data_IF_177945817779
#
_entry.id   IF_177945817779
#
_cell.length_a   1.000
_cell.length_b   1.000
_cell.length_c   1.000
_cell.angle_alpha   90.00
_cell.angle_beta   90.00
_cell.angle_gamma   90.00
#
_symmetry.space_group_name_H-M   'P 1'
#
loop_
_entity.id
_entity.type
_entity.pdbx_description
1 polymer ?
#
# COMPACT_ATOMS: atom_id res chain seq x y z
N UNK A 1 2.80 -20.23 0.08
CA UNK A 1 1.76 -19.59 0.95
C UNK A 1 2.09 -19.06 2.04
N UNK A 2 2.87 -19.68 3.09
CA UNK A 2 2.82 -19.15 4.39
C UNK A 2 3.63 -17.64 4.62
N UNK A 3 4.83 -17.86 3.60
CA UNK A 3 5.96 -16.62 3.39
C UNK A 3 4.69 -15.39 2.61
N UNK A 4 3.65 -15.54 2.13
CA UNK A 4 3.19 -14.22 1.68
C UNK A 4 2.01 -13.66 2.17
N UNK A 5 1.20 -14.40 3.00
CA UNK A 5 -0.25 -13.39 3.52
C UNK A 5 0.18 -13.84 5.24
N UNK A 6 -0.40 -12.55 5.92
CA UNK A 6 -0.32 -12.73 7.14
C UNK A 6 -1.45 -13.90 7.88
N UNK A 7 -1.06 -14.56 8.97
CA UNK A 7 -1.43 -15.17 9.97
C UNK A 7 -3.38 -16.04 9.97
N UNK A 8 -3.79 -14.26 9.82
CA UNK A 8 -5.39 -14.35 9.76
C UNK A 8 -5.67 -14.68 8.35
N UNK A 9 -5.01 -14.16 7.46
CA UNK A 9 -5.85 -14.88 5.72
C UNK A 9 -5.20 -16.02 5.86
N UNK A 10 -4.42 -16.45 6.18
CA UNK A 10 -3.79 -18.01 6.18
C UNK A 10 -4.27 -18.87 7.02
N UNK A 11 -4.98 -18.66 7.77
CA UNK A 11 -5.69 -19.02 8.99
C UNK A 11 -7.41 -19.45 7.94
N UNK A 12 -7.84 -18.28 7.24
CA UNK A 12 -8.92 -18.22 6.90
C UNK A 12 -9.30 -18.68 5.34
N UNK A 13 -8.21 -19.12 4.52
CA UNK A 13 -8.05 -19.35 3.12
C UNK A 13 -7.44 -21.29 3.46
N UNK A 14 -6.72 -21.52 4.42
CA UNK A 14 -5.97 -22.67 4.52
C UNK A 14 -6.50 -23.58 5.49
N UNK A 15 -6.48 -22.99 6.66
CA UNK A 15 -7.09 -24.01 8.04
C UNK A 15 -8.94 -23.73 8.02
N UNK A 16 -9.69 -23.29 7.24
CA UNK A 16 -10.85 -22.70 7.00
C UNK A 16 -11.37 -22.41 8.57
N UNK A 17 -10.86 -21.45 9.13
CA UNK A 17 -10.74 -21.06 10.40
C UNK A 17 -11.78 -19.68 10.09
N UNK A 18 -13.08 -19.61 10.61
CA UNK A 18 -14.38 -17.94 10.74
C UNK A 18 -13.42 -17.26 11.45
N UNK A 19 -12.86 -16.30 11.13
CA UNK A 19 -11.62 -15.00 12.13
C UNK A 19 -12.75 -14.06 11.52
N UNK A 20 -13.68 -13.83 12.39
CA UNK A 20 -14.22 -11.97 12.11
C UNK A 20 -13.20 -11.01 12.05
N UNK A 21 -13.53 -10.42 11.02
CA UNK A 21 -12.33 -9.21 10.71
C UNK A 21 -13.00 -8.13 11.51
N UNK A 22 -12.59 -7.51 12.87
CA UNK A 22 -13.07 -6.78 13.87
C UNK A 22 -11.56 -6.03 14.14
N UNK A 23 -11.64 -4.48 14.57
CA UNK A 23 -10.56 -4.03 15.79
C UNK A 23 -9.57 -3.49 14.40
N UNK A 24 -8.31 -3.40 15.01
CA UNK A 24 -7.53 -2.29 13.62
C UNK A 24 -7.66 -3.44 12.71
N UNK A 25 -7.47 -2.25 11.51
CA UNK A 25 -7.23 -2.63 10.05
C UNK A 25 -5.93 -3.27 9.79
N UNK A 26 -5.04 -2.44 10.56
CA UNK A 26 -3.36 -3.30 10.33
C UNK A 26 -2.67 -3.56 11.16
N UNK A 27 -3.70 -4.61 11.99
CA UNK A 27 -3.13 -5.77 13.13
C UNK A 27 -1.72 -6.36 12.96
N UNK A 28 -1.26 -7.01 12.20
CA UNK A 28 0.17 -7.30 12.24
C UNK A 28 1.51 -5.66 12.30
N UNK A 29 0.63 -4.79 11.95
CA UNK A 29 1.94 -3.87 11.88
C UNK A 29 1.87 -3.47 13.54
N UNK A 30 3.27 -3.50 14.37
CA UNK A 30 3.41 -3.03 15.71
C UNK A 30 4.62 -2.30 15.76
N UNK A 31 4.62 -0.81 17.21
CA UNK A 31 5.80 -0.29 16.93
C UNK A 31 7.24 -1.10 17.30
N UNK A 32 7.17 -2.48 18.12
CA UNK A 32 8.75 -3.12 18.13
C UNK A 32 8.64 -3.83 17.04
N UNK A 33 8.00 -4.07 15.93
CA UNK A 33 8.35 -4.97 14.71
C UNK A 33 8.46 -4.42 13.86
N UNK A 34 8.16 -2.96 13.86
CA UNK A 34 7.86 -1.80 12.36
C UNK A 34 8.40 -0.55 12.14
N UNK A 35 8.54 -0.26 13.32
CA UNK A 35 8.96 0.95 13.78
C UNK A 35 10.72 1.32 13.84
N UNK A 36 11.42 1.86 13.11
CA UNK A 36 12.66 1.81 13.47
C UNK A 36 13.26 3.22 12.40
N UNK A 37 14.58 3.84 12.53
CA UNK A 37 15.29 4.53 11.91
C UNK A 37 14.87 3.86 10.45
N UNK A 38 15.25 4.92 9.59
CA UNK A 38 15.27 4.25 7.92
C UNK A 38 16.29 5.09 7.29
N UNK A 39 17.38 4.72 7.25
CA UNK A 39 18.26 5.11 6.38
C UNK A 39 17.49 5.20 4.87
N UNK A 40 18.40 6.61 4.03
CA UNK A 40 18.17 6.88 2.72
C UNK A 40 19.23 6.37 2.21
N UNK A 41 18.83 5.89 0.80
CA UNK A 41 20.00 5.20 0.40
C UNK A 41 19.87 6.15 -1.52
N UNK A 42 21.16 6.71 -1.61
CA UNK A 42 21.38 7.56 -2.45
C UNK A 42 21.49 6.24 -4.18
N UNK A 43 20.66 7.20 -4.89
CA UNK A 43 20.63 6.42 -6.18
C UNK A 43 19.44 5.34 -5.97
N UNK A 44 19.23 4.77 -5.08
CA UNK A 44 18.04 3.47 -5.23
C UNK A 44 16.72 4.14 -5.78
N UNK A 45 15.84 3.67 -6.18
CA UNK A 45 14.66 3.75 -7.01
C UNK A 45 14.08 4.69 -5.64
N UNK A 46 13.38 5.56 -5.34
CA UNK A 46 12.66 6.21 -4.80
C UNK A 46 11.14 6.45 -5.34
N UNK A 47 9.98 5.94 -4.35
CA UNK A 47 8.66 5.84 -4.57
C UNK A 47 7.88 7.31 -3.56
N UNK A 48 6.52 7.31 -4.72
CA UNK A 48 5.96 8.50 -4.60
C UNK A 48 4.90 7.80 -4.21
N UNK A 49 4.10 7.94 -2.99
CA UNK A 49 2.93 7.12 -2.80
C UNK A 49 1.27 8.46 -3.00
N UNK A 50 0.91 8.48 -3.79
CA UNK A 50 -0.39 9.62 -3.55
C UNK A 50 -1.38 9.07 -3.13
N UNK A 51 -2.48 9.57 -2.07
CA UNK A 51 -3.83 10.02 -2.20
C UNK A 51 -4.47 11.08 -2.37
N UNK A 52 -5.56 11.62 -3.41
CA UNK A 52 -5.87 12.41 -4.04
C UNK A 52 -7.05 12.99 -3.29
N UNK A 53 -6.52 13.98 -2.08
CA UNK A 53 -7.35 14.54 -1.25
C UNK A 53 -6.77 15.84 -1.19
N UNK A 54 -8.01 16.68 -0.45
CA UNK A 54 -7.68 18.46 -0.44
C UNK A 54 -7.40 18.39 1.38
N UNK A 55 -8.07 17.49 1.90
CA UNK A 55 -7.59 17.89 3.76
C UNK A 55 -7.77 16.44 4.54
N UNK A 56 -6.73 16.10 4.37
CA UNK A 56 -5.25 16.23 4.34
C UNK A 56 -4.77 16.71 2.75
N UNK A 57 -3.86 16.52 2.40
CA UNK A 57 -2.40 16.51 1.17
C UNK A 57 -1.57 15.53 1.54
N UNK A 58 -1.67 14.52 0.96
CA UNK A 58 -0.84 13.25 1.70
C UNK A 58 -0.09 12.67 0.31
N UNK A 59 1.64 12.64 0.98
CA UNK A 59 1.91 11.41 0.20
C UNK A 59 3.02 10.52 1.09
N UNK A 60 3.64 9.30 1.07
CA UNK A 60 4.39 8.82 1.23
C UNK A 60 5.35 8.41 0.32
N UNK A 61 6.64 8.59 1.01
CA UNK A 61 7.93 8.13 0.48
C UNK A 61 8.80 7.66 1.05
N UNK A 62 8.73 6.23 -0.24
CA UNK A 62 9.72 5.35 0.57
C UNK A 62 11.08 4.26 -0.38
N UNK A 63 11.51 3.88 -0.33
CA UNK A 63 12.16 2.80 -0.93
C UNK A 63 12.19 1.26 -0.56
N UNK A 64 12.32 0.41 -1.26
CA UNK A 64 12.51 -0.73 -1.03
C UNK A 64 13.95 -1.80 -1.26
N UNK A 65 14.36 -1.52 0.09
CA UNK A 65 15.60 -1.88 0.65
C UNK A 65 15.77 -3.32 0.86
N UNK A 66 17.36 -4.32 1.46
CA UNK A 66 17.34 -5.51 1.08
C UNK A 66 16.69 -6.32 2.42
N UNK A 67 16.02 -5.81 2.94
CA UNK A 67 15.00 -6.21 4.41
C UNK A 67 13.92 -5.75 4.06
N UNK A 68 13.45 -4.81 3.12
CA UNK A 68 11.93 -4.84 3.05
C UNK A 68 11.86 -3.35 2.29
N UNK A 69 10.56 -3.28 2.50
CA UNK A 69 10.34 -1.46 2.45
C UNK A 69 10.21 -0.66 3.79
N UNK A 70 11.25 0.02 2.74
CA UNK A 70 11.38 1.50 4.10
C UNK A 70 10.61 2.79 3.65
N UNK A 71 9.44 3.11 4.53
CA UNK A 71 8.84 4.32 4.65
C UNK A 71 10.15 5.52 5.25
N UNK A 72 10.79 6.51 4.49
CA UNK A 72 11.70 7.32 4.82
C UNK A 72 11.04 8.74 4.39
N UNK A 73 9.95 8.88 5.16
CA UNK A 73 9.35 10.33 4.30
C UNK A 73 7.72 10.35 4.71
N UNK A 74 7.42 11.71 4.04
CA UNK A 74 5.86 11.73 4.15
C UNK A 74 5.65 13.36 3.76
N UNK A 75 4.48 13.65 2.60
CA UNK A 75 4.25 14.84 2.94
C UNK A 75 2.98 14.83 3.79
N UNK A 76 2.58 15.90 4.90
CA UNK A 76 1.29 16.24 5.15
C UNK A 76 0.93 17.35 5.25
N UNK A 77 -0.25 17.66 4.91
CA UNK A 77 -0.52 19.46 4.65
C UNK A 77 -2.21 19.04 4.93
N UNK A 78 -2.33 19.74 6.63
CA UNK A 78 -3.74 19.60 6.91
C UNK A 78 -5.04 20.02 6.25
N UNK A 79 -4.47 21.54 6.29
CA UNK A 79 -5.57 21.94 5.12
C UNK A 79 -5.99 22.61 4.19
N UNK A 80 -6.40 22.77 3.42
CA UNK A 80 -6.34 23.97 1.78
C UNK A 80 -5.58 23.34 1.08
N UNK A 81 -5.17 21.89 1.25
CA UNK A 81 -4.03 21.27 -0.06
C UNK A 81 -4.95 21.05 -1.09
N UNK A 82 -3.81 20.96 -2.18
CA UNK A 82 -4.14 20.73 -3.14
C UNK A 82 -2.78 19.69 -4.15
N UNK A 83 -2.63 19.02 -5.00
CA UNK A 83 -2.47 18.02 -5.94
C UNK A 83 -0.87 18.57 -6.32
N UNK A 84 -0.94 20.31 -6.74
CA UNK A 84 0.49 20.60 -6.92
C UNK A 84 1.01 21.30 -5.68
N UNK A 85 0.41 21.52 -4.54
CA UNK A 85 0.89 21.93 -3.53
C UNK A 85 1.87 20.71 -2.58
N UNK A 86 1.09 19.44 -2.76
CA UNK A 86 2.16 17.96 -2.82
C UNK A 86 3.69 18.02 -3.26
N UNK A 87 3.17 17.94 -4.70
CA UNK A 87 4.18 17.87 -5.77
C UNK A 87 5.01 18.91 -5.57
N UNK A 88 5.22 20.48 -5.18
CA UNK A 88 6.00 21.36 -4.93
C UNK A 88 6.83 20.55 -3.29
N UNK A 89 6.23 20.63 -2.60
CA UNK A 89 6.55 19.90 -1.15
C UNK A 89 7.87 18.57 -1.44
N UNK A 90 7.22 17.54 -2.33
CA UNK A 90 8.11 16.64 -2.64
C UNK A 90 9.30 17.09 -3.26
N UNK A 91 9.09 17.85 -4.34
CA UNK A 91 10.40 18.82 -5.11
C UNK A 91 11.22 19.35 -4.07
N UNK A 92 10.65 20.01 -2.89
CA UNK A 92 11.52 20.96 -2.40
C UNK A 92 12.43 19.85 -1.53
N UNK A 93 12.04 18.71 -1.08
CA UNK A 93 12.25 17.98 -0.32
C UNK A 93 13.38 16.83 -0.63
N UNK A 94 13.11 16.68 -2.03
CA UNK A 94 14.14 15.48 -2.70
C UNK A 94 14.41 16.04 -3.66
N UNK A 95 14.89 17.07 -4.28
CA UNK A 95 15.37 18.00 -5.29
C UNK A 95 17.11 17.02 -5.52
N UNK A 96 17.09 17.12 -4.22
CA UNK A 96 18.88 15.88 -4.13
C UNK A 96 18.94 14.86 -4.89
N UNK A 97 17.90 14.12 -5.03
CA UNK A 97 17.90 12.74 -5.25
C UNK A 97 17.95 12.77 -6.72
N UNK A 98 18.70 11.70 -7.06
CA UNK A 98 19.41 11.44 -8.92
C UNK A 98 18.91 9.97 -8.93
N UNK A 99 18.34 9.25 -8.59
CA UNK A 99 18.11 8.11 -8.50
C UNK A 99 16.83 7.84 -9.43
N UNK A 100 16.22 6.73 -9.99
CA UNK A 100 14.97 6.66 -10.49
C UNK A 100 13.64 7.04 -9.25
N UNK A 101 12.74 7.50 -9.69
CA UNK A 101 11.11 8.33 -8.82
C UNK A 101 9.87 7.46 -9.46
N UNK A 102 9.55 6.76 -8.80
CA UNK A 102 8.58 5.58 -9.48
C UNK A 102 6.82 6.40 -8.54
N UNK A 103 5.84 6.60 -9.30
CA UNK A 103 5.07 6.88 -8.50
C UNK A 103 3.48 5.99 -8.92
N UNK A 104 3.28 6.26 -7.44
CA UNK A 104 2.28 5.24 -7.01
C UNK A 104 0.69 5.71 -6.42
N UNK A 105 -0.03 5.54 -6.98
CA UNK A 105 -1.40 6.30 -5.86
C UNK A 105 -3.19 5.30 -6.35
N UNK A 106 -4.25 6.43 -6.01
CA UNK A 106 -5.24 5.38 -6.75
C UNK A 106 -5.42 6.32 -8.01
N UNK A 107 -5.67 4.63 -8.84
CA UNK A 107 -6.55 4.74 -10.64
C UNK A 107 -7.51 5.50 -10.78
N UNK A 108 -7.94 6.11 -9.91
CA UNK A 108 -9.01 7.36 -10.34
C UNK A 108 -8.55 8.48 -10.21
N UNK A 109 -7.31 8.86 -10.12
CA UNK A 109 -6.47 9.79 -10.22
C UNK A 109 -7.22 11.24 -10.07
N UNK A 110 -8.11 11.44 -8.95
CA UNK A 110 -9.43 12.41 -8.89
C UNK A 110 -10.22 12.93 -9.54
N UNK A 111 -10.57 11.89 -10.63
CA UNK A 111 -11.44 12.37 -11.89
C UNK A 111 -13.24 12.52 -11.00
N UNK A 112 -12.69 13.11 -10.05
CA UNK A 112 -13.90 13.43 -9.18
C UNK A 112 -13.79 14.64 -8.45
N UNK A 113 -12.29 15.27 -8.53
CA UNK A 113 -11.66 17.12 -7.57
C UNK A 113 -12.85 17.73 -8.37
N UNK A 114 -13.95 18.94 -7.58
CA UNK A 114 -14.14 19.77 -7.69
C UNK A 114 -13.15 20.98 -8.15
N UNK A 115 -11.81 20.78 -8.66
CA UNK A 115 -11.03 21.62 -8.80
C UNK A 115 -10.62 21.84 -10.46
N UNK A 116 -11.62 21.28 -11.49
CA UNK A 116 -11.21 21.07 -12.87
C UNK A 116 -10.70 22.07 -13.10
N UNK A 117 -9.69 22.38 -13.21
CA UNK A 117 -9.43 24.17 -14.15
C UNK A 117 -7.84 23.50 -14.68
N UNK A 118 -7.72 22.87 -14.88
CA UNK A 118 -6.32 21.91 -15.37
C UNK A 118 -6.14 20.70 -15.54
N UNK A 119 -6.73 19.48 -15.49
CA UNK A 119 -6.32 18.22 -16.15
C UNK A 119 -6.66 17.54 -14.71
N UNK A 120 -6.40 15.95 -14.53
CA UNK A 120 -6.70 14.92 -13.25
C UNK A 120 -5.50 15.12 -12.66
N UNK A 121 -5.73 14.85 -11.56
CA UNK A 121 -4.71 15.17 -10.19
C UNK A 121 -3.07 14.15 -10.93
N UNK A 122 -3.38 13.23 -11.72
CA UNK A 122 -2.50 12.68 -12.63
C UNK A 122 -1.74 13.42 -14.03
N UNK A 123 -2.51 14.09 -14.69
CA UNK A 123 -1.98 15.18 -15.28
C UNK A 123 -0.81 16.45 -14.79
N UNK A 124 -1.74 16.99 -13.25
CA UNK A 124 -0.38 17.54 -12.91
C UNK A 124 0.56 17.00 -11.85
N UNK A 125 0.16 15.79 -11.23
CA UNK A 125 1.90 14.81 -11.04
C UNK A 125 2.58 14.52 -11.91
N UNK A 126 2.28 14.24 -13.20
CA UNK A 126 3.05 14.03 -14.14
C UNK A 126 4.23 15.48 -14.51
N UNK A 127 3.18 16.40 -14.94
CA UNK A 127 3.38 18.02 -15.30
C UNK A 127 4.64 18.54 -13.76
N UNK A 128 4.64 18.37 -12.51
CA UNK A 128 5.40 18.77 -11.88
C UNK A 128 6.58 17.53 -11.17
N UNK A 129 6.43 16.53 -11.25
CA UNK A 129 7.55 15.67 -10.86
C UNK A 129 8.25 15.34 -12.05
N UNK A 130 7.58 15.15 -13.27
CA UNK A 130 8.25 15.15 -14.84
C UNK A 130 9.30 16.06 -14.69
N UNK A 131 8.69 17.04 -14.74
CA UNK A 131 9.86 18.58 -15.04
C UNK A 131 10.83 18.68 -13.93
N UNK A 132 10.69 17.84 -12.79
CA UNK A 132 11.64 17.97 -11.72
C UNK A 132 12.78 17.19 -11.69
N UNK A 133 12.10 15.86 -12.45
CA UNK A 133 13.28 14.35 -12.12
C UNK A 133 13.48 14.01 -13.61
N UNK A 134 14.52 13.08 -13.56
CA UNK A 134 14.93 13.11 -14.98
C UNK A 134 14.44 11.48 -15.49
N UNK A 135 14.25 10.18 -14.64
CA UNK A 135 13.47 9.21 -14.52
C UNK A 135 12.83 9.47 -13.41
N UNK A 136 11.27 9.36 -14.36
CA UNK A 136 10.30 8.98 -13.79
C UNK A 136 9.23 8.42 -14.57
N UNK A 137 8.88 7.01 -13.62
CA UNK A 137 7.40 6.06 -13.98
C UNK A 137 6.38 6.11 -13.57
N UNK A 138 5.47 5.57 -13.60
CA UNK A 138 4.08 5.70 -13.30
C UNK A 138 3.70 4.28 -12.92
N UNK A 139 3.54 3.26 -12.00
CA UNK A 139 3.36 2.12 -11.34
C UNK A 139 1.71 2.40 -10.93
N UNK A 140 0.94 2.97 -11.60
CA UNK A 140 -0.29 2.84 -11.30
C UNK A 140 -1.48 2.00 -12.01
N UNK A 141 -2.14 0.81 -11.60
CA UNK A 141 -2.96 0.10 -12.19
C UNK A 141 -4.28 0.54 -12.91
N UNK A 142 -4.65 -0.04 -13.84
CA UNK A 142 -6.02 -0.12 -14.67
C UNK A 142 -7.52 0.48 -13.56
N UNK A 143 -7.23 -0.42 -12.77
CA UNK A 143 -8.18 0.01 -11.42
C UNK A 143 -7.78 -0.41 -10.24
N UNK A 144 -8.26 0.56 -9.73
CA UNK A 144 -7.75 0.43 -7.54
C UNK A 144 -7.88 -1.48 -7.29
N UNK A 145 -6.43 -1.81 -6.48
CA UNK A 145 -7.19 -3.09 -5.85
C UNK A 145 -8.23 -2.61 -4.93
N UNK A 146 -8.82 -3.73 -4.62
CA UNK A 146 -10.16 -3.54 -3.57
C UNK A 146 -9.39 -3.44 -1.95
N UNK A 147 -10.17 -2.47 -1.20
CA UNK A 147 -10.03 -2.00 0.26
C UNK A 147 -8.72 -3.26 0.75
N UNK A 148 -9.95 -4.25 1.29
CA UNK A 148 -9.46 -5.45 1.39
C UNK A 148 -8.44 -6.24 0.73
N UNK A 149 -8.00 -6.50 -0.53
CA UNK A 149 -6.67 -6.68 -0.89
C UNK A 149 -5.64 -6.04 -0.50
N UNK A 150 -6.19 -4.21 -0.09
CA UNK A 150 -4.73 -3.54 -0.07
C UNK A 150 -4.64 -3.51 1.63
N UNK A 151 -5.02 -4.00 2.55
CA UNK A 151 -5.45 -4.13 3.87
C UNK A 151 -4.45 -5.57 4.06
N UNK A 152 -4.73 -6.22 3.33
CA UNK A 152 -4.21 -7.66 3.26
C UNK A 152 -3.14 -7.68 2.82
N UNK A 153 -2.71 -7.59 1.62
CA UNK A 153 -1.28 -6.53 1.42
C UNK A 153 -0.27 -5.98 2.40
N UNK A 154 -0.94 -5.04 3.05
CA UNK A 154 0.09 -4.11 3.75
C UNK A 154 0.54 -5.40 5.45
N UNK A 155 -0.82 -5.97 6.04
CA UNK A 155 -0.47 -7.04 6.87
C UNK A 155 0.75 -7.70 6.48
N UNK A 156 0.44 -8.45 5.19
CA UNK A 156 1.02 -9.57 4.67
C UNK A 156 2.74 -8.79 4.97
N UNK A 157 3.43 -7.13 4.20
CA UNK A 157 4.29 -6.80 4.39
C UNK A 157 4.75 -6.58 5.81
N UNK A 158 3.60 -5.99 6.92
CA UNK A 158 4.06 -5.65 7.94
C UNK A 158 4.43 -6.72 8.64
N UNK A 159 3.96 -8.15 8.89
CA UNK A 159 4.61 -8.98 8.98
C UNK A 159 3.45 -10.32 8.50
N UNK A 160 4.39 -10.88 7.91
CA UNK A 160 3.81 -12.56 7.15
C UNK A 160 3.46 -13.57 8.34
N UNK A 161 2.70 -14.66 8.36
CA UNK A 161 2.60 -15.89 8.90
C UNK A 161 3.94 -16.69 9.09
N UNK A 162 5.14 -16.54 8.60
CA UNK A 162 6.03 -17.16 8.87
C UNK A 162 6.85 -16.13 10.04
N UNK A 163 6.24 -14.90 10.41
CA UNK A 163 7.01 -14.32 11.21
C UNK A 163 7.65 -13.20 10.74
N UNK A 164 8.00 -13.13 9.39
CA UNK A 164 8.59 -11.85 8.61
C UNK A 164 8.24 -10.91 8.61
N UNK A 165 9.12 -10.05 9.31
CA UNK A 165 8.98 -8.36 8.74
C UNK A 165 9.27 -7.95 7.89
N UNK A 166 8.69 -6.90 7.61
CA UNK A 166 9.63 -6.80 5.84
C UNK A 166 8.77 -5.01 5.17
N UNK A 167 8.03 -4.54 6.42
CA UNK A 167 7.67 -2.89 6.13
C UNK A 167 8.10 -2.28 7.26
N UNK A 168 8.78 -0.82 7.31
CA UNK A 168 9.55 -0.31 8.18
C UNK A 168 8.90 0.86 8.27
N UNK A 169 8.84 1.56 9.03
CA UNK A 169 8.48 3.38 9.17
C UNK A 169 9.76 3.78 9.89
N UNK A 170 10.07 5.16 9.70
CA UNK A 170 10.77 6.34 10.18
C UNK A 170 9.70 6.91 11.06
N UNK A 171 9.84 6.69 12.55
CA UNK A 171 8.48 7.50 13.08
C UNK A 171 9.40 9.00 12.98
N UNK A 172 10.39 9.29 12.76
CA UNK A 172 11.10 11.28 12.90
C UNK A 172 10.64 11.71 11.70
N UNK A 173 10.27 10.69 10.31
CA UNK A 173 10.34 11.24 9.21
C UNK A 173 9.00 10.81 8.76
N UNK A 174 8.22 9.86 9.48
CA UNK A 174 6.93 9.35 8.77
C UNK A 174 6.11 9.32 9.86
N UNK A 175 5.79 10.49 10.72
CA UNK A 175 4.99 9.91 11.76
C UNK A 175 3.47 10.16 11.81
N UNK A 176 2.93 9.98 10.75
CA UNK A 176 1.02 10.34 10.26
C UNK A 176 1.09 8.67 9.71
N UNK A 177 2.27 8.36 9.02
CA UNK A 177 2.10 6.71 8.76
C UNK A 177 2.00 6.12 9.73
N UNK A 178 2.96 6.14 10.95
CA UNK A 178 3.17 5.26 12.01
C UNK A 178 1.53 5.62 13.02
N UNK A 179 1.05 6.66 13.19
CA UNK A 179 -0.26 6.87 13.50
C UNK A 179 -1.56 5.97 12.40
N UNK A 180 -1.63 6.33 11.34
CA UNK A 180 -2.78 5.77 10.57
C UNK A 180 -2.55 4.04 10.89
N UNK A 181 -1.48 3.48 10.48
CA UNK A 181 -1.06 2.22 10.63
C UNK A 181 -1.53 1.31 12.19
N UNK A 182 -1.11 2.36 13.17
CA UNK A 182 -2.12 2.16 14.60
C UNK A 182 -3.35 2.44 14.95
N UNK A 183 -3.96 3.19 14.48
CA UNK A 183 -5.10 4.08 14.38
C UNK A 183 -6.22 3.21 13.90
N UNK A 184 -5.96 2.91 12.79
CA UNK A 184 -7.29 2.46 11.61
C UNK A 184 -7.94 1.33 12.16
N UNK A 185 -9.37 1.71 12.07
CA UNK A 185 -10.27 0.02 12.35
C UNK A 185 -11.31 0.01 11.21
N UNK A 186 -10.97 -1.19 11.22
CA UNK A 186 -12.10 -2.09 10.62
C UNK A 186 -13.33 -1.89 11.02
N UNK A 187 -14.78 -1.97 10.40
CA UNK A 187 -16.09 -1.83 10.15
C UNK A 187 -16.45 -3.01 11.27
N UNK A 188 -17.24 -2.88 11.97
CA UNK A 188 -17.87 -4.06 12.88
C UNK A 188 -18.83 -4.57 11.81
N UNK A 189 -18.84 -5.82 11.93
CA UNK A 189 -19.91 -7.24 11.27
C UNK A 189 -19.16 -7.51 10.02
N UNK A 190 -17.42 -7.48 10.23
CA UNK A 190 -16.92 -8.76 9.17
C UNK A 190 -16.63 -8.06 7.67
N UNK A 191 -17.22 -7.20 7.01
CA UNK A 191 -17.03 -6.70 5.80
C UNK A 191 -15.52 -6.72 5.45
N UNK A 192 -14.21 -6.77 6.39
CA UNK A 192 -13.31 -5.76 5.63
C UNK A 192 -13.22 -4.75 5.36
N UNK A 193 -13.82 -3.57 5.40
CA UNK A 193 -13.91 -2.56 5.00
C UNK A 193 -13.49 -1.45 5.97
N UNK A 194 -12.55 -0.53 5.85
CA UNK A 194 -12.38 0.71 6.83
C UNK A 194 -13.20 1.34 7.75
N UNK A 195 -13.73 1.62 8.78
CA UNK A 195 -14.63 2.51 9.33
C UNK A 195 -13.78 3.60 9.36
N UNK A 196 -14.00 4.54 8.20
CA UNK A 196 -13.93 6.34 7.90
C UNK A 196 -14.99 6.79 8.51
N UNK A 197 -15.94 6.47 9.53
CA UNK A 197 -16.77 7.18 9.86
C UNK A 197 -15.80 7.75 11.67
N UNK A 198 -15.37 6.58 11.72
CA UNK A 198 -14.18 6.08 13.17
C UNK A 198 -13.35 6.93 12.80
N UNK A 199 -12.81 6.86 11.80
CA UNK A 199 -11.43 7.41 11.75
C UNK A 199 -11.28 8.16 10.50
N UNK A 200 -11.90 9.10 10.51
CA UNK A 200 -12.09 10.09 9.41
C UNK A 200 -10.58 10.99 9.14
N UNK A 201 -10.14 11.18 10.40
CA UNK A 201 -8.28 12.16 10.07
C UNK A 201 -7.39 10.87 9.78
N UNK A 202 -7.86 9.54 9.91
CA UNK A 202 -7.33 8.28 9.12
C UNK A 202 -7.61 7.78 7.95
N UNK A 203 -6.13 6.73 7.94
CA UNK A 203 -6.71 6.36 6.26
C UNK A 203 -5.74 7.24 5.30
N UNK A 204 -5.71 8.32 5.25
CA UNK A 204 -5.14 8.95 3.82
C UNK A 204 -3.78 8.81 3.52
N UNK A 205 -2.96 8.68 4.56
CA UNK A 205 -1.62 8.21 3.88
C UNK A 205 -1.08 6.94 4.05
N UNK A 206 -2.76 6.37 4.79
CA UNK A 206 -2.12 4.83 5.28
C UNK A 206 -2.28 4.11 3.62
N UNK A 207 -3.49 5.04 2.91
CA UNK A 207 -4.13 4.37 1.40
C UNK A 207 -3.13 4.54 0.35
N UNK A 208 -2.61 5.36 0.92
CA UNK A 208 -1.25 5.73 -0.01
C UNK A 208 -0.28 5.42 -0.45
N UNK A 209 0.30 4.41 1.04
CA UNK A 209 1.45 3.95 1.31
C UNK A 209 0.52 2.23 0.82
N UNK A 210 -0.60 1.84 0.98
CA UNK A 210 -1.13 0.86 0.09
C UNK A 210 -1.37 0.43 -0.91
N UNK A 211 -1.23 1.53 -1.35
CA UNK A 211 -1.17 1.43 -3.27
C UNK A 211 0.02 0.85 -4.03
N UNK A 212 1.21 1.25 -3.37
CA UNK A 212 2.31 1.24 -3.58
C UNK A 212 2.24 -0.17 -2.96
N UNK A 213 1.97 -1.09 -1.72
CA UNK A 213 2.20 -2.11 -1.36
C UNK A 213 1.48 -3.55 -1.94
N UNK A 214 0.13 -3.04 -2.66
CA UNK A 214 -0.39 -3.81 -2.92
C UNK A 214 0.12 -3.52 -4.25
N UNK A 215 0.21 -3.39 -5.20
CA UNK A 215 1.02 -2.90 -6.72
C UNK A 215 2.23 -3.76 -6.69
N UNK A 216 3.17 -3.71 -5.51
CA UNK A 216 4.55 -4.32 -5.63
C UNK A 216 4.60 -5.78 -4.91
N UNK A 217 3.80 -5.73 -3.91
CA UNK A 217 3.46 -7.02 -2.93
C UNK A 217 1.94 -7.82 -2.58
N UNK A 218 1.21 -7.37 -4.11
CA UNK A 218 0.35 -8.26 -3.91
C UNK A 218 -0.06 -10.06 -3.92
N UNK A 219 -0.98 -10.09 -2.39
CA UNK A 219 -1.02 -11.69 -1.55
C UNK A 219 -1.87 -12.32 -2.98
N UNK A 220 -0.93 -13.23 -3.37
CA UNK A 220 -1.44 -14.01 -4.73
C UNK A 220 -1.81 -15.09 -4.32
N UNK A 221 -3.43 -15.81 -4.32
CA UNK A 221 -3.72 -16.86 -4.00
C UNK A 221 -3.04 -17.77 -4.91
N UNK A 222 -2.23 -19.14 -4.32
CA UNK A 222 -1.80 -20.36 -4.92
C UNK A 222 -2.82 -20.78 -5.54
N UNK A 223 -3.68 -20.86 -6.56
CA UNK A 223 -4.23 -22.34 -6.87
C UNK A 223 -3.74 -23.15 -6.70
N UNK A 224 -3.75 -24.09 -6.02
CA UNK A 224 -3.46 -25.26 -6.37
C UNK A 224 -4.18 -26.31 -7.29
N UNK A 225 -3.73 -26.47 -8.52
CA UNK A 225 -4.48 -27.39 -9.80
C UNK A 225 -4.89 -28.66 -8.61
N UNK A 226 -5.83 -29.05 -8.79
CA UNK A 226 -6.20 -29.92 -8.76
C UNK A 226 -5.58 -31.54 -9.10
N UNK A 227 -4.87 -32.23 -8.07
CA UNK A 227 -3.38 -33.24 -8.63
C UNK A 227 -4.56 -34.53 -8.99
N UNK A 228 -4.61 -34.70 -10.61
CA UNK A 228 -5.34 -35.36 -11.47
C UNK A 228 -6.03 -36.66 -10.85
N UNK A 229 -7.08 -36.87 -11.03
CA UNK A 229 -8.04 -37.84 -10.58
C UNK A 229 -7.29 -39.00 -11.06
N UNK A 230 -6.89 -40.13 -10.86
CA UNK A 230 -6.61 -41.45 -11.56
C UNK A 230 -7.87 -41.68 -12.09
N UNK A 231 -7.35 -41.88 -13.33
CA UNK A 231 -8.81 -42.37 -14.41
C UNK A 231 -8.36 -44.05 -14.39
N UNK A 232 -9.24 -44.67 -13.81
CA UNK A 232 -9.32 -45.94 -13.91
C UNK A 232 -9.65 -46.27 -15.41
N UNK A 233 -8.77 -46.58 -16.39
CA UNK A 233 -9.14 -47.36 -17.26
C UNK A 233 -9.39 -48.65 -17.41
N UNK A 234 -10.73 -48.68 -17.21
CA UNK A 234 -11.74 -50.28 -17.51
C UNK A 234 -11.31 -51.07 -18.74
N UNK A 235 -10.37 -51.79 -18.42
CA UNK A 235 -10.07 -52.82 -19.76
C UNK A 235 -11.21 -53.35 -20.86
N UNK A 236 -10.87 -53.69 -21.66
CA UNK A 236 -12.06 -54.05 -22.70
C UNK A 236 -12.31 -56.13 -22.41
N UNK A 237 -13.55 -55.79 -22.17
CA UNK A 237 -14.26 -57.43 -21.72
C UNK A 237 -13.82 -58.43 -23.33
N UNK A 238 -13.58 -59.22 -23.23
CA UNK A 238 -13.32 -60.05 -24.27
C UNK A 238 -15.38 -60.98 -24.32
N UNK A 239 -15.52 -61.07 -25.54
CA UNK A 239 -16.50 -61.85 -25.84
C UNK A 239 -16.36 -62.43 -26.92
#
# INVERSE_FOLDING_TARGET
ARGMMDAQVYAQEYDASFIAFSGRAYYCFTEADNVRPCEYVEGAPLAFCFDFNVDPGVAAILQEQADGTCVIGEVWIPHNSNTPAVCRRLIQDWQHHKGPIRLYGDATGGARGSAKVAGSDWDLVRDCIGNAFTDVSERVPKANPSERARINAMNSRAKNSAGQCRLFVDPAKAPHVVRDLEGVQLLEGGSGELDKRRTRDLTHISDALGYYVAYEHAVRKITIAPVGGHVIMAGPTVH
#
